data_IF_689757945804
#
_entry.id   IF_689757945804
#
_cell.length_a   1.000
_cell.length_b   1.000
_cell.length_c   1.000
_cell.angle_alpha   90.00
_cell.angle_beta   90.00
_cell.angle_gamma   90.00
#
_symmetry.space_group_name_H-M   'P 1'
#
loop_
_entity.id
_entity.type
_entity.pdbx_description
1 polymer ?
#
# COMPACT_ATOMS: atom_id res chain seq x y z
N UNK A 1 -3.94 15.97 11.95
CA UNK A 1 -2.49 16.15 11.73
C UNK A 1 -2.42 14.52 12.95
N UNK A 2 -0.96 13.50 12.20
CA UNK A 2 -0.75 12.57 12.76
C UNK A 2 0.02 12.93 14.22
N UNK A 3 -0.36 12.50 15.46
CA UNK A 3 0.58 13.37 16.37
C UNK A 3 2.23 12.45 16.76
N UNK A 4 3.13 13.06 16.07
CA UNK A 4 4.15 11.90 15.27
C UNK A 4 4.75 11.78 16.95
N UNK A 5 4.99 12.73 17.82
CA UNK A 5 5.62 12.75 18.81
C UNK A 5 4.85 11.41 19.95
N UNK A 6 3.90 11.06 19.42
CA UNK A 6 3.36 10.07 20.57
C UNK A 6 3.99 8.27 20.14
N UNK A 7 4.57 8.34 18.77
CA UNK A 7 5.18 7.28 17.95
C UNK A 7 6.62 7.07 17.70
N UNK A 8 7.66 8.16 18.56
CA UNK A 8 8.96 8.45 18.64
C UNK A 8 9.88 6.94 17.88
N UNK A 9 9.34 5.55 17.63
CA UNK A 9 10.05 4.66 17.31
C UNK A 9 9.61 5.04 15.58
N UNK A 10 8.41 4.96 15.40
CA UNK A 10 8.13 5.07 13.86
C UNK A 10 9.06 6.46 12.85
N UNK A 11 9.59 7.52 14.28
CA UNK A 11 9.65 9.27 13.41
C UNK A 11 10.97 8.95 12.07
N UNK A 12 11.64 7.36 11.63
CA UNK A 12 12.81 6.98 10.78
C UNK A 12 11.76 6.52 9.99
N UNK A 13 10.49 5.65 10.06
CA UNK A 13 9.92 5.60 8.97
C UNK A 13 8.50 7.15 8.35
N UNK A 14 8.62 7.67 9.07
CA UNK A 14 7.43 8.93 8.63
C UNK A 14 8.56 9.85 8.06
N UNK A 15 10.18 9.90 8.15
CA UNK A 15 10.79 10.89 7.63
C UNK A 15 11.18 10.36 6.31
N UNK A 16 11.18 9.19 6.13
CA UNK A 16 11.16 8.70 4.94
C UNK A 16 10.49 8.66 3.68
N UNK A 17 9.12 8.21 4.47
CA UNK A 17 7.96 8.62 3.48
C UNK A 17 7.46 10.10 3.04
N UNK A 18 7.89 11.06 4.54
CA UNK A 18 8.00 12.25 4.06
C UNK A 18 9.11 13.13 3.07
N UNK A 19 10.02 12.32 2.96
CA UNK A 19 11.17 12.53 1.88
C UNK A 19 10.76 11.91 0.54
N UNK A 20 10.08 11.16 0.49
CA UNK A 20 9.40 10.61 -0.88
C UNK A 20 8.40 10.95 -1.60
N UNK A 21 7.48 11.81 -0.43
CA UNK A 21 6.22 12.58 -1.30
C UNK A 21 7.00 13.65 -1.07
N UNK A 22 7.93 14.48 -0.92
CA UNK A 22 8.22 15.94 -1.39
C UNK A 22 8.76 15.59 -3.19
N UNK A 23 8.96 14.39 -3.37
CA UNK A 23 9.23 14.31 -5.30
C UNK A 23 7.81 14.16 -5.96
N UNK A 24 6.71 14.08 -5.36
CA UNK A 24 5.18 13.76 -5.98
C UNK A 24 5.27 15.66 -5.78
N UNK A 25 4.81 15.40 -7.34
CA UNK A 25 4.20 17.11 -7.22
C UNK A 25 2.61 17.79 -6.34
N UNK A 26 2.02 16.49 -6.42
CA UNK A 26 0.57 16.25 -6.03
C UNK A 26 0.11 15.35 -5.19
N UNK A 27 0.17 15.11 -4.29
CA UNK A 27 -0.20 13.88 -3.40
C UNK A 27 -1.64 14.05 -2.13
N UNK A 28 -1.81 13.40 -1.91
CA UNK A 28 -2.96 13.09 -0.25
C UNK A 28 -2.65 11.76 0.12
N UNK A 29 -2.94 11.65 1.32
CA UNK A 29 -3.16 10.55 2.16
C UNK A 29 -4.48 10.27 2.48
N UNK A 30 -5.25 8.84 2.32
CA UNK A 30 -7.00 8.62 2.50
C UNK A 30 -6.76 7.59 3.31
N UNK A 31 -7.62 7.61 4.31
CA UNK A 31 -8.15 6.42 5.46
C UNK A 31 -9.05 6.36 3.93
N UNK A 32 -9.39 4.49 4.43
CA UNK A 32 -10.50 4.04 4.05
C UNK A 32 -10.97 2.86 4.42
N UNK A 33 -11.80 2.16 4.41
CA UNK A 33 -12.49 0.93 4.81
C UNK A 33 -11.60 -0.46 4.37
N UNK A 34 -10.94 -1.55 5.32
CA UNK A 34 -10.29 -2.38 4.69
C UNK A 34 -11.07 -2.96 3.32
N UNK A 35 -12.19 -2.84 3.15
CA UNK A 35 -12.92 -3.52 2.05
C UNK A 35 -12.57 -2.73 0.74
N UNK A 36 -12.48 -1.46 1.05
CA UNK A 36 -11.75 -0.87 0.04
C UNK A 36 -10.06 -0.77 -0.47
N UNK A 37 -9.42 -1.34 0.38
CA UNK A 37 -8.25 -1.66 0.20
C UNK A 37 -7.69 -2.71 0.11
N UNK A 38 -8.56 -3.84 -0.13
CA UNK A 38 -8.66 -5.25 -0.38
C UNK A 38 -6.97 -6.15 -0.95
N UNK A 39 -6.72 -5.18 -2.10
CA UNK A 39 -6.14 -5.63 -3.41
C UNK A 39 -4.90 -5.49 -2.59
N UNK A 40 -4.15 -4.76 -1.23
CA UNK A 40 -2.93 -4.17 -1.02
C UNK A 40 -2.81 -5.30 0.37
N UNK A 41 -4.26 -5.36 1.03
CA UNK A 41 -4.10 -6.93 2.33
C UNK A 41 -4.17 -7.97 1.40
N UNK A 42 -4.88 -8.64 0.21
CA UNK A 42 -4.57 -9.63 -0.18
C UNK A 42 -2.28 -9.63 -0.68
N UNK A 43 -2.16 -8.49 -1.18
CA UNK A 43 -0.92 -8.80 -1.51
C UNK A 43 0.28 -9.11 -0.46
N UNK A 44 -0.35 -8.20 1.06
CA UNK A 44 0.69 -8.26 2.07
C UNK A 44 0.32 -9.51 2.77
N UNK A 45 -0.72 -10.43 3.06
CA UNK A 45 -1.14 -11.54 3.25
C UNK A 45 -0.42 -12.68 2.41
N UNK A 46 -0.19 -12.43 0.48
CA UNK A 46 0.46 -13.62 0.34
C UNK A 46 2.12 -13.46 0.47
N UNK A 47 2.83 -12.14 0.74
CA UNK A 47 3.90 -12.11 1.10
C UNK A 47 4.20 -12.91 2.69
N UNK A 48 3.49 -12.40 3.66
CA UNK A 48 3.56 -12.93 5.26
C UNK A 48 3.28 -14.53 4.70
N UNK A 49 2.49 -15.21 4.58
CA UNK A 49 2.38 -16.62 4.93
C UNK A 49 2.67 -17.42 3.78
N UNK A 50 2.72 -16.60 2.15
CA UNK A 50 2.83 -17.36 1.01
C UNK A 50 4.29 -17.37 0.40
N UNK A 51 5.22 -16.38 1.45
CA UNK A 51 6.39 -16.14 1.01
C UNK A 51 6.48 -16.14 -0.39
N UNK A 52 5.95 -14.99 -1.04
CA UNK A 52 5.54 -14.63 -2.76
C UNK A 52 6.76 -13.17 -2.29
N UNK A 53 7.52 -13.18 -3.12
CA UNK A 53 8.40 -11.82 -2.85
C UNK A 53 8.26 -11.37 -4.30
N UNK A 54 7.67 -12.07 -5.25
CA UNK A 54 7.90 -11.47 -6.77
C UNK A 54 7.64 -10.27 -6.92
N UNK A 55 7.56 -9.56 -8.10
CA UNK A 55 7.12 -8.08 -8.34
C UNK A 55 5.29 -7.91 -8.72
N UNK A 56 4.72 -7.33 -8.32
CA UNK A 56 2.93 -7.41 -8.10
C UNK A 56 2.89 -6.22 -9.02
N UNK A 57 3.52 -4.96 -9.19
CA UNK A 57 3.63 -3.59 -10.21
C UNK A 57 4.06 -4.23 -11.90
N UNK A 58 4.63 -5.16 -12.15
CA UNK A 58 5.20 -5.74 -13.48
C UNK A 58 4.08 -5.82 -14.46
N UNK A 59 4.38 -5.49 -15.79
CA UNK A 59 3.36 -5.95 -16.82
C UNK A 59 2.98 -7.24 -16.82
N UNK A 60 1.74 -7.28 -16.24
CA UNK A 60 0.85 -8.52 -16.48
C UNK A 60 1.26 -9.27 -14.71
N UNK A 61 0.87 -8.63 -14.28
CA UNK A 61 1.20 -9.29 -12.51
C UNK A 61 0.31 -10.26 -12.19
N UNK A 62 0.73 -10.77 -11.06
CA UNK A 62 -0.32 -12.34 -10.85
C UNK A 62 -1.20 -12.34 -11.27
N UNK A 63 -1.75 -13.19 -11.81
CA UNK A 63 -3.06 -13.40 -12.42
C UNK A 63 -3.53 -13.90 -11.54
N UNK A 64 -3.40 -14.71 -10.27
CA UNK A 64 -4.40 -14.37 -8.61
C UNK A 64 -4.61 -12.77 -8.28
N UNK A 65 -4.06 -12.06 -8.59
CA UNK A 65 -4.67 -10.77 -8.11
C UNK A 65 -5.34 -9.49 -9.40
N UNK A 66 -5.19 -9.87 -10.57
CA UNK A 66 -6.34 -9.73 -11.54
C UNK A 66 -7.73 -9.69 -11.39
N UNK A 67 -7.98 -10.69 -10.76
CA UNK A 67 -9.46 -11.34 -10.34
C UNK A 67 -9.53 -10.00 -8.98
N UNK A 68 -8.59 -9.97 -8.69
CA UNK A 68 -9.05 -8.88 -6.82
C UNK A 68 -9.57 -7.03 -7.66
N UNK A 69 -8.26 -7.17 -8.49
CA UNK A 69 -8.31 -5.59 -9.35
C UNK A 69 -9.30 -5.26 -10.36
N UNK A 70 -10.06 -5.88 -10.41
CA UNK A 70 -11.03 -6.12 -11.51
C UNK A 70 -12.43 -5.79 -10.97
N UNK A 71 -12.43 -6.12 -9.91
CA UNK A 71 -13.35 -5.81 -9.01
C UNK A 71 -13.39 -4.63 -8.47
N UNK A 72 -12.36 -3.51 -8.44
CA UNK A 72 -11.55 -2.45 -7.77
C UNK A 72 -12.05 -1.37 -8.67
N UNK A 73 -12.48 -1.86 -10.21
CA UNK A 73 -12.21 -0.70 -11.06
C UNK A 73 -13.66 -0.61 -11.91
N UNK A 74 -14.70 -1.09 -11.01
CA UNK A 74 -16.02 -1.41 -11.20
C UNK A 74 -17.03 -0.07 -10.95
N UNK A 75 -16.35 0.33 -9.98
CA UNK A 75 -17.05 1.83 -9.14
C UNK A 75 -16.87 2.79 -9.36
#
# INVERSE_FOLDING_TARGET
MLEPYKFPYLQHLVSSITFFLEAIDLWSLNYTAPECNSVAEAIAQSVITGHRYQSYVAAKGPAWLSHITAGEAGV
#
